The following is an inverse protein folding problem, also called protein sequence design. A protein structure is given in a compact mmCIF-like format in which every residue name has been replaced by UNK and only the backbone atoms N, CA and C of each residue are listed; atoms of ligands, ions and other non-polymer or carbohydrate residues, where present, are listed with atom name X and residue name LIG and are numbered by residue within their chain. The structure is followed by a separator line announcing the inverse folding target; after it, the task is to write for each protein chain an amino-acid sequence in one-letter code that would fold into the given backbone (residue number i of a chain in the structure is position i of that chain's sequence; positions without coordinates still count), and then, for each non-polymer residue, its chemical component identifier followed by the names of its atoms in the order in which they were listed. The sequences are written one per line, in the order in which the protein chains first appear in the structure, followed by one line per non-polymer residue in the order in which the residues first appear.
data_IF_952434623169
#
_entry.id   IF_952434623169
#
_cell.length_a   1.000
_cell.length_b   1.000
_cell.length_c   1.000
_cell.angle_alpha   90.00
_cell.angle_beta   90.00
_cell.angle_gamma   90.00
#
_symmetry.space_group_name_H-M   'P 1'
#
loop_
_entity.id
_entity.type
_entity.pdbx_description
1 polymer ?
#
# COMPACT_ATOMS: atom_id res chain seq x y z
N UNK A 1 24.61 17.80 -64.03
CA UNK A 1 25.34 17.27 -62.35
C UNK A 1 24.97 17.85 -61.54
N UNK A 2 24.33 17.83 -60.38
CA UNK A 2 23.62 18.27 -59.03
C UNK A 2 22.17 18.95 -58.65
N UNK A 3 21.55 17.84 -58.57
CA UNK A 3 20.28 18.26 -58.10
C UNK A 3 19.10 17.27 -57.13
N UNK A 4 19.70 16.58 -56.39
CA UNK A 4 18.95 15.65 -55.58
C UNK A 4 19.55 15.73 -54.15
N UNK A 5 19.41 16.65 -53.38
CA UNK A 5 20.07 16.50 -51.76
C UNK A 5 18.67 17.46 -50.99
N UNK A 6 18.12 17.17 -51.58
CA UNK A 6 17.32 18.74 -50.60
C UNK A 6 15.49 18.04 -49.98
N UNK A 7 15.06 16.95 -49.95
CA UNK A 7 13.78 16.52 -50.28
C UNK A 7 13.83 15.72 -49.31
N UNK A 8 14.58 14.68 -47.98
CA UNK A 8 14.68 13.95 -47.02
C UNK A 8 14.70 14.36 -45.35
N UNK A 9 15.41 15.57 -45.16
CA UNK A 9 15.10 15.95 -44.08
C UNK A 9 13.38 16.34 -43.19
N UNK A 10 12.72 17.12 -44.28
CA UNK A 10 11.09 17.07 -43.55
C UNK A 10 10.32 15.83 -43.42
N UNK A 11 10.91 15.34 -44.20
CA UNK A 11 9.91 13.88 -44.03
C UNK A 11 10.13 13.24 -42.59
N UNK A 12 11.80 13.31 -42.40
CA UNK A 12 12.21 12.61 -41.00
C UNK A 12 11.55 13.18 -39.93
N UNK A 13 11.57 14.42 -39.89
CA UNK A 13 11.01 15.69 -38.73
C UNK A 13 9.35 14.92 -38.96
N UNK A 14 8.82 15.11 -39.62
CA UNK A 14 7.48 15.17 -39.67
C UNK A 14 7.56 13.63 -38.45
N UNK A 15 8.14 12.39 -39.39
CA UNK A 15 7.81 11.01 -38.86
C UNK A 15 8.10 10.68 -37.39
N UNK A 16 9.31 11.61 -36.94
CA UNK A 16 9.37 11.52 -35.79
C UNK A 16 8.51 12.22 -34.70
N UNK A 17 7.70 13.22 -35.44
CA UNK A 17 6.64 13.95 -34.45
C UNK A 17 5.35 13.29 -34.32
N UNK A 18 5.30 12.44 -35.48
CA UNK A 18 4.14 11.73 -35.33
C UNK A 18 4.04 9.92 -34.69
N UNK A 19 5.13 9.80 -34.15
CA UNK A 19 5.53 8.30 -34.14
C UNK A 19 6.02 8.96 -32.07
N UNK A 20 6.02 10.09 -31.94
CA UNK A 20 5.70 10.79 -30.49
C UNK A 20 4.75 10.91 -29.70
N UNK A 21 3.83 11.53 -30.82
CA UNK A 21 2.25 11.78 -30.33
C UNK A 21 1.55 10.18 -30.38
N UNK A 22 1.97 9.55 -31.49
CA UNK A 22 1.02 8.20 -31.51
C UNK A 22 1.62 7.41 -30.21
N UNK A 23 2.88 7.50 -29.61
CA UNK A 23 3.48 6.90 -28.63
C UNK A 23 2.80 7.41 -27.46
N UNK A 24 2.53 8.50 -27.19
CA UNK A 24 1.49 8.93 -26.05
C UNK A 24 0.16 8.92 -25.95
N UNK A 25 -0.32 8.72 -27.27
CA UNK A 25 -1.55 8.09 -27.26
C UNK A 25 -1.90 6.60 -26.91
N UNK A 26 -0.87 6.16 -27.42
CA UNK A 26 -1.41 4.69 -27.38
C UNK A 26 -0.74 4.11 -25.46
N UNK A 27 0.01 5.14 -25.02
CA UNK A 27 -0.20 4.59 -23.39
C UNK A 27 -1.32 5.02 -22.28
N UNK A 28 -2.18 5.94 -22.67
CA UNK A 28 -3.33 6.19 -21.78
C UNK A 28 -4.43 5.02 -21.77
N UNK A 29 -4.70 4.37 -20.64
CA UNK A 29 -5.93 3.51 -20.66
C UNK A 29 -7.28 3.86 -20.51
N UNK A 30 -7.69 3.64 -21.86
CA UNK A 30 -9.08 4.18 -22.00
C UNK A 30 -10.64 3.78 -21.00
N UNK A 31 -10.11 3.53 -19.92
CA UNK A 31 -11.25 3.50 -19.40
C UNK A 31 -11.04 4.27 -17.87
N UNK A 32 -9.68 5.02 -17.85
CA UNK A 32 -9.41 6.00 -16.91
C UNK A 32 -10.17 7.26 -17.93
N UNK A 33 -10.39 8.46 -16.55
CA UNK A 33 -11.22 9.74 -16.97
C UNK A 33 -9.36 10.48 -16.77
N UNK A 34 -8.74 10.77 -18.33
CA UNK A 34 -7.60 12.17 -18.11
C UNK A 34 -8.01 13.34 -18.10
N UNK A 35 -7.68 14.05 -17.39
CA UNK A 35 -7.77 15.81 -17.35
C UNK A 35 -6.82 15.81 -18.57
N UNK A 36 -6.85 16.90 -19.34
CA UNK A 36 -5.84 17.63 -20.08
C UNK A 36 -4.77 18.23 -19.29
N UNK A 37 -3.94 17.84 -20.04
CA UNK A 37 -2.39 17.99 -19.03
C UNK A 37 -1.31 18.98 -20.11
N UNK A 38 -1.02 19.86 -20.00
CA UNK A 38 0.27 20.77 -20.72
C UNK A 38 1.57 20.82 -19.95
N UNK A 39 2.30 19.70 -20.32
CA UNK A 39 3.38 19.86 -19.98
C UNK A 39 4.64 20.80 -19.42
N UNK A 40 5.12 21.42 -18.44
CA UNK A 40 5.99 22.56 -17.99
C UNK A 40 7.47 21.91 -17.96
N UNK A 41 8.31 22.86 -17.89
CA UNK A 41 9.83 22.94 -17.87
C UNK A 41 10.34 22.36 -16.54
N UNK A 42 9.42 22.70 -15.82
CA UNK A 42 10.14 22.04 -14.39
C UNK A 42 9.36 20.89 -14.05
N UNK A 43 8.92 19.70 -14.88
CA UNK A 43 7.53 19.10 -14.57
C UNK A 43 9.19 18.04 -14.73
N UNK A 44 8.24 16.92 -13.76
CA UNK A 44 9.79 15.56 -13.52
C UNK A 44 8.66 14.08 -14.57
N UNK A 45 9.61 13.92 -15.23
CA UNK A 45 9.32 12.97 -16.04
C UNK A 45 9.82 11.17 -15.87
N UNK A 46 8.61 10.71 -15.30
CA UNK A 46 8.92 8.98 -14.75
C UNK A 46 8.61 8.45 -15.98
N UNK A 47 9.66 7.68 -15.96
CA UNK A 47 9.46 6.43 -17.64
C UNK A 47 8.20 5.75 -17.24
N UNK A 48 7.22 5.01 -18.14
CA UNK A 48 6.17 4.60 -17.54
C UNK A 48 6.58 2.70 -17.16
N UNK A 49 7.20 2.46 -17.61
CA UNK A 49 7.70 0.83 -17.77
C UNK A 49 8.38 0.60 -16.41
N UNK A 50 9.23 1.45 -16.08
CA UNK A 50 10.11 1.95 -15.03
C UNK A 50 8.97 2.04 -13.84
N UNK A 51 8.16 3.20 -13.83
CA UNK A 51 7.31 3.31 -12.84
C UNK A 51 6.47 1.80 -12.47
N UNK A 52 5.76 1.14 -13.41
CA UNK A 52 5.27 -0.04 -13.38
C UNK A 52 6.12 -1.82 -12.77
N UNK A 53 7.78 -1.29 -13.03
CA UNK A 53 8.59 -2.16 -12.16
C UNK A 53 8.76 -1.96 -10.91
N UNK A 54 8.72 -0.55 -10.40
CA UNK A 54 8.79 -0.34 -8.99
C UNK A 54 7.24 -0.66 -8.74
N UNK A 55 6.30 0.02 -8.88
CA UNK A 55 4.72 -0.49 -8.56
C UNK A 55 5.04 -2.05 -8.41
N UNK A 56 5.72 -2.97 -9.12
CA UNK A 56 5.54 -4.71 -9.03
C UNK A 56 6.64 -4.88 -7.61
N UNK A 57 7.50 -4.44 -7.89
CA UNK A 57 8.80 -4.19 -6.83
C UNK A 57 8.38 -3.83 -5.47
N UNK A 58 7.35 -2.52 -5.33
CA UNK A 58 6.99 -2.29 -3.73
C UNK A 58 6.15 -3.46 -3.74
N UNK A 59 4.69 -4.34 -4.26
CA UNK A 59 3.98 -5.19 -3.99
C UNK A 59 4.99 -6.33 -3.37
N UNK A 60 5.79 -6.85 -4.17
CA UNK A 60 6.62 -8.49 -4.11
C UNK A 60 7.65 -8.20 -2.68
N UNK A 61 8.00 -6.59 -2.44
CA UNK A 61 9.04 -6.20 -1.05
C UNK A 61 7.89 -6.59 -0.15
N UNK A 62 6.93 -5.79 -0.30
CA UNK A 62 5.91 -5.69 0.87
C UNK A 62 5.31 -7.29 1.49
N UNK A 63 4.84 -7.73 0.40
CA UNK A 63 4.70 -9.45 0.30
C UNK A 63 5.83 -10.48 1.28
N UNK A 64 6.96 -9.94 0.86
CA UNK A 64 7.98 -10.52 1.56
C UNK A 64 8.30 -10.11 3.14
N UNK A 65 8.30 -8.64 3.11
CA UNK A 65 8.91 -7.94 4.54
C UNK A 65 7.63 -8.17 5.50
N UNK A 66 6.42 -8.38 5.05
CA UNK A 66 4.96 -8.78 6.30
C UNK A 66 5.35 -10.14 6.32
N UNK A 67 5.52 -10.97 5.54
CA UNK A 67 5.47 -12.95 5.51
C UNK A 67 6.75 -12.98 6.77
N UNK A 68 8.41 -12.41 6.75
CA UNK A 68 9.18 -12.19 6.92
C UNK A 68 9.19 -11.46 8.56
N UNK A 69 8.53 -10.71 8.42
CA UNK A 69 8.17 -9.63 9.77
C UNK A 69 7.08 -10.63 10.14
N UNK A 70 6.23 -11.55 10.22
CA UNK A 70 5.26 -12.31 11.40
C UNK A 70 6.45 -13.42 11.94
N UNK A 71 7.37 -13.81 11.95
CA UNK A 71 7.98 -14.68 12.60
C UNK A 71 8.60 -13.80 13.98
N UNK A 72 8.79 -12.63 13.64
CA UNK A 72 9.86 -12.06 15.13
C UNK A 72 8.29 -10.86 15.42
N UNK A 73 7.64 -10.88 15.53
CA UNK A 73 6.71 -10.16 15.35
C UNK A 73 6.14 -10.32 16.89
N UNK A 74 6.04 -9.01 17.68
CA UNK A 74 6.14 -8.80 19.46
C UNK A 74 6.87 -9.85 20.25
N UNK A 75 8.15 -10.36 19.96
CA UNK A 75 9.16 -10.85 20.16
C UNK A 75 10.01 -10.10 21.14
N UNK A 76 10.15 -8.98 20.74
CA UNK A 76 11.68 -8.20 20.77
C UNK A 76 10.52 -6.42 20.83
N UNK A 77 9.91 -6.15 22.01
CA UNK A 77 9.08 -4.46 21.72
C UNK A 77 9.94 -3.84 22.82
N UNK A 78 11.47 -4.04 23.31
CA UNK A 78 12.01 -3.31 23.81
C UNK A 78 11.84 -3.65 25.53
N UNK A 79 12.14 -2.99 26.54
CA UNK A 79 11.80 -3.33 27.80
C UNK A 79 10.61 -1.61 27.72
N UNK A 80 9.50 -2.22 28.17
CA UNK A 80 8.66 -1.12 28.36
C UNK A 80 7.85 -1.73 29.56
N UNK A 81 7.50 -0.64 30.87
CA UNK A 81 7.32 -1.20 31.83
C UNK A 81 7.32 -2.42 32.43
N UNK A 82 6.94 -3.24 32.36
CA UNK A 82 6.90 -4.77 33.35
C UNK A 82 7.37 -5.83 32.66
N UNK A 83 7.55 -5.59 31.07
CA UNK A 83 7.60 -6.23 29.85
C UNK A 83 9.45 -5.86 29.65
N UNK A 84 10.07 -6.95 29.67
CA UNK A 84 11.50 -7.38 29.55
C UNK A 84 12.02 -7.78 28.36
N UNK A 85 11.83 -7.75 26.86
CA UNK A 85 11.90 -8.82 26.04
C UNK A 85 13.74 -8.15 25.32
N UNK A 86 14.19 -7.24 26.02
CA UNK A 86 15.50 -6.53 25.87
C UNK A 86 15.30 -6.12 24.56
N UNK A 87 16.68 -5.50 23.74
CA UNK A 87 17.27 -4.64 22.86
C UNK A 87 16.61 -5.63 21.78
N UNK A 88 16.28 -4.78 20.64
CA UNK A 88 15.52 -5.06 19.54
C UNK A 88 16.54 -6.03 18.75
N UNK A 89 15.64 -6.59 17.80
CA UNK A 89 16.52 -7.30 16.78
C UNK A 89 17.66 -6.84 15.83
N UNK A 90 18.84 -7.25 15.59
CA UNK A 90 19.84 -6.59 14.99
C UNK A 90 20.06 -7.35 13.77
N UNK A 91 21.03 -7.00 12.43
CA UNK A 91 21.57 -7.96 11.54
C UNK A 91 22.33 -9.23 11.92
N UNK A 92 22.94 -8.85 13.34
CA UNK A 92 23.48 -10.01 13.72
C UNK A 92 22.76 -11.61 14.32
N UNK A 93 21.42 -11.02 14.76
CA UNK A 93 20.23 -12.00 15.32
C UNK A 93 19.67 -13.08 13.80
N UNK A 94 20.08 -12.77 12.33
CA UNK A 94 19.20 -12.90 11.21
C UNK A 94 20.40 -14.44 11.19
N UNK A 95 19.39 -15.80 10.84
CA UNK A 95 19.63 -16.83 10.69
C UNK A 95 19.78 -17.82 12.55
N UNK A 96 19.45 -16.68 13.30
CA UNK A 96 19.61 -17.07 14.71
C UNK A 96 17.81 -17.89 15.07
N UNK A 97 17.76 -18.60 15.88
CA UNK A 97 16.66 -19.24 16.93
C UNK A 97 15.96 -17.79 17.07
N UNK A 98 14.64 -18.04 16.83
CA UNK A 98 13.30 -17.14 17.08
C UNK A 98 12.97 -17.22 18.44
N UNK A 99 12.70 -15.99 19.31
CA UNK A 99 12.15 -16.41 20.80
C UNK A 99 10.57 -16.42 20.73
N UNK A 100 9.97 -17.01 21.42
CA UNK A 100 8.14 -16.81 21.41
C UNK A 100 7.75 -15.28 21.87
N UNK A 101 6.55 -14.73 21.17
CA UNK A 101 6.33 -13.68 21.24
C UNK A 101 5.60 -13.44 22.68
N UNK A 102 5.62 -12.20 22.88
CA UNK A 102 4.68 -11.72 24.36
C UNK A 102 3.60 -12.71 25.01
N UNK A 103 2.68 -12.94 24.02
CA UNK A 103 1.62 -13.47 23.93
C UNK A 103 1.49 -15.09 23.95
N UNK A 104 2.28 -15.82 23.17
CA UNK A 104 2.02 -17.06 22.56
C UNK A 104 2.83 -17.87 23.83
N UNK A 105 3.14 -17.60 25.21
CA UNK A 105 4.07 -18.25 25.75
C UNK A 105 5.12 -18.62 25.76
N UNK A 106 5.68 -20.14 25.56
CA UNK A 106 6.98 -20.65 25.22
C UNK A 106 7.53 -21.34 23.72
N UNK A 107 7.30 -21.17 22.77
CA UNK A 107 7.08 -22.08 21.59
C UNK A 107 7.30 -20.58 20.70
N UNK A 108 8.40 -20.45 19.70
CA UNK A 108 8.82 -19.72 18.42
C UNK A 108 7.55 -19.40 17.73
N UNK A 109 7.52 -18.49 16.83
CA UNK A 109 6.42 -18.55 15.46
C UNK A 109 6.77 -19.86 14.90
N UNK A 110 5.16 -20.11 14.36
CA UNK A 110 4.76 -21.48 13.94
C UNK A 110 5.45 -20.99 12.26
N UNK A 111 5.28 -19.81 11.83
CA UNK A 111 5.75 -19.98 10.62
C UNK A 111 7.19 -20.49 10.11
N UNK A 112 8.37 -20.00 10.94
CA UNK A 112 9.75 -20.11 10.84
C UNK A 112 10.24 -20.30 12.72
N UNK A 113 11.07 -21.43 13.08
CA UNK A 113 11.73 -21.48 14.27
C UNK A 113 12.75 -20.69 14.26
N UNK A 114 13.45 -19.58 12.97
CA UNK A 114 14.45 -18.76 12.58
C UNK A 114 14.17 -17.91 12.60
N UNK A 115 15.05 -17.13 12.40
CA UNK A 115 14.80 -15.69 12.13
C UNK A 115 15.29 -15.44 10.56
N UNK A 116 14.61 -15.67 9.77
CA UNK A 116 14.81 -15.89 8.05
C UNK A 116 13.82 -15.19 7.03
N UNK A 117 14.35 -15.13 5.94
CA UNK A 117 13.21 -15.18 4.98
C UNK A 117 12.81 -16.25 4.94
N UNK A 118 10.99 -16.40 5.34
CA UNK A 118 10.30 -17.28 4.70
C UNK A 118 9.01 -17.24 3.43
N UNK A 119 9.52 -18.34 2.87
CA UNK A 119 8.70 -18.69 1.56
C UNK A 119 7.89 -19.77 1.94
N UNK A 120 6.87 -19.52 1.56
CA UNK A 120 5.89 -20.50 0.77
C UNK A 120 5.88 -21.67 -0.27
N UNK A 121 5.38 -22.37 0.05
CA UNK A 121 5.57 -23.87 -1.28
C UNK A 121 4.95 -23.02 -2.61
N UNK A 122 5.46 -23.78 -3.73
CA UNK A 122 5.05 -23.49 -4.99
C UNK A 122 3.11 -23.48 -5.15
N UNK A 123 2.31 -23.03 -5.40
CA UNK A 123 1.38 -23.21 -5.22
C UNK A 123 0.41 -23.11 -3.99
N UNK A 124 1.12 -22.58 -3.13
CA UNK A 124 0.42 -22.17 -1.22
C UNK A 124 0.09 -20.83 -1.94
N UNK A 125 -0.73 -20.28 -1.07
CA UNK A 125 -1.36 -18.95 -0.55
C UNK A 125 -0.54 -18.61 0.57
N UNK A 126 -0.26 -17.44 0.33
CA UNK A 126 1.04 -17.04 1.11
C UNK A 126 -0.41 -15.84 2.47
N UNK A 127 -0.03 -16.19 3.22
CA UNK A 127 -0.88 -15.23 4.15
C UNK A 127 -0.55 -13.71 4.25
N UNK A 128 -1.42 -13.07 5.01
CA UNK A 128 -0.50 -12.01 4.99
C UNK A 128 -1.69 -10.65 5.80
N UNK A 129 -0.94 -9.78 6.84
CA UNK A 129 -1.72 -9.65 7.97
C UNK A 129 -2.92 -7.82 7.36
N UNK A 130 -3.01 -7.96 7.72
CA UNK A 130 -4.23 -6.47 7.70
C UNK A 130 -3.48 -5.08 7.21
N UNK A 131 -2.51 -5.11 7.51
CA UNK A 131 -1.85 -3.95 6.68
C UNK A 131 -1.82 -3.97 5.59
N UNK A 132 -1.43 -5.21 4.82
CA UNK A 132 -1.32 -5.23 3.15
C UNK A 132 -2.23 -5.61 2.71
N UNK A 133 -3.72 -6.29 3.65
CA UNK A 133 -4.19 -6.98 2.68
C UNK A 133 -5.62 -5.15 2.70
N UNK A 134 -5.32 -4.42 3.34
CA UNK A 134 -6.39 -3.19 3.41
C UNK A 134 -5.35 -2.65 2.78
N UNK A 135 -4.22 -2.31 2.25
CA UNK A 135 -3.51 -1.59 1.17
C UNK A 135 -4.23 -2.02 -0.52
N UNK A 136 -4.40 -3.22 -0.40
CA UNK A 136 -4.93 -4.23 -1.92
C UNK A 136 -6.52 -3.88 -1.75
N UNK A 137 -7.07 -3.51 -0.88
CA UNK A 137 -8.56 -3.18 -0.81
C UNK A 137 -8.63 -2.02 -1.23
N UNK A 138 -7.65 -0.88 -1.04
CA UNK A 138 -7.80 0.37 -1.28
C UNK A 138 -7.31 0.53 -3.01
N UNK A 139 -6.68 -0.37 -3.07
CA UNK A 139 -5.96 -0.19 -4.29
C UNK A 139 -6.80 -0.67 -5.68
N UNK A 140 -7.87 -1.62 -4.92
CA UNK A 140 -9.36 -2.47 -6.20
C UNK A 140 -10.28 -1.39 -5.78
N UNK A 141 -10.62 -0.72 -4.76
CA UNK A 141 -11.40 0.29 -4.64
C UNK A 141 -11.34 1.42 -5.41
N UNK A 142 -9.94 1.86 -5.42
CA UNK A 142 -10.08 2.99 -6.53
C UNK A 142 -10.03 2.58 -8.34
N UNK A 143 -9.54 1.12 -8.54
CA UNK A 143 -10.01 0.40 -9.39
C UNK A 143 -11.61 0.64 -9.99
N UNK A 144 -12.29 0.26 -9.34
CA UNK A 144 -13.76 -0.13 -9.40
C UNK A 144 -14.30 1.30 -9.74
N UNK A 145 -13.92 2.17 -8.33
CA UNK A 145 -14.74 3.10 -8.61
C UNK A 145 -14.29 4.20 -9.77
N UNK A 146 -13.30 3.98 -9.87
CA UNK A 146 -12.58 4.80 -11.33
C UNK A 146 -12.23 6.17 -11.10
N UNK A 147 -11.84 6.50 -9.58
CA UNK A 147 -11.68 7.55 -8.90
C UNK A 147 -10.43 7.22 -7.92
N UNK A 148 -10.04 8.68 -7.87
CA UNK A 148 -8.64 8.78 -6.83
C UNK A 148 -9.41 9.14 -5.45
N UNK A 149 -10.34 9.67 -5.51
CA UNK A 149 -10.48 9.72 -3.81
C UNK A 149 -11.99 8.94 -3.40
N UNK A 150 -11.69 8.57 -2.87
CA UNK A 150 -12.73 7.32 -1.93
C UNK A 150 -13.68 8.23 -0.95
N UNK A 151 -15.14 7.86 -1.38
CA UNK A 151 -15.83 8.64 0.31
C UNK A 151 -16.04 7.57 1.20
N UNK A 152 -16.55 8.23 1.90
CA UNK A 152 -16.69 6.60 3.21
C UNK A 152 -17.60 5.88 3.14
N UNK A 153 -19.02 5.51 2.37
CA UNK A 153 -19.23 4.87 2.12
C UNK A 153 -18.51 3.92 0.70
N UNK A 154 -18.24 4.34 -0.15
CA UNK A 154 -16.87 3.42 -0.67
C UNK A 154 -16.10 2.38 -0.08
N UNK A 155 -15.47 3.14 0.94
CA UNK A 155 -14.80 2.24 2.01
C UNK A 155 -15.36 1.37 2.05
N UNK A 156 -16.28 2.15 3.41
CA UNK A 156 -17.39 0.85 4.42
C UNK A 156 -17.98 -0.09 3.41
N UNK A 157 -18.40 -0.27 2.07
CA UNK A 157 -18.84 -0.98 0.92
C UNK A 157 -18.00 -2.10 0.22
N UNK A 158 -16.78 -1.38 0.97
CA UNK A 158 -15.20 -2.50 -0.12
C UNK A 158 -14.82 -2.98 1.37
N UNK A 159 -14.59 -2.46 2.56
CA UNK A 159 -13.98 -3.45 3.71
C UNK A 159 -15.02 -4.74 4.00
N UNK A 160 -16.86 -4.44 4.29
CA UNK A 160 -17.24 -5.17 4.52
C UNK A 160 -17.61 -6.30 2.62
N UNK A 161 -17.27 -5.81 1.63
CA UNK A 161 -17.44 -6.97 1.00
C UNK A 161 -15.84 -8.16 0.67
N UNK A 162 -14.50 -7.37 1.06
CA UNK A 162 -13.90 -8.14 0.80
C UNK A 162 -13.30 -8.55 2.16
N UNK A 163 -13.03 -7.69 3.29
CA UNK A 163 -12.93 -8.50 4.40
C UNK A 163 -13.34 -9.55 5.33
N UNK A 164 -13.05 -10.76 5.87
CA UNK A 164 -13.55 -11.72 6.20
C UNK A 164 -13.03 -12.17 7.11
N UNK A 165 -13.14 -11.26 8.51
CA UNK A 165 -12.19 -10.89 9.74
C UNK A 165 -12.24 -12.17 10.41
N UNK A 166 -13.36 -13.31 10.70
CA UNK A 166 -13.26 -14.61 11.49
C UNK A 166 -13.12 -15.40 10.74
N UNK A 167 -12.55 -15.21 9.48
CA UNK A 167 -12.04 -16.55 8.32
C UNK A 167 -10.85 -16.16 7.98
N UNK A 168 -10.51 -15.53 7.02
CA UNK A 168 -9.20 -15.38 6.42
C UNK A 168 -8.53 -13.98 6.86
N UNK A 169 -9.01 -13.06 7.22
CA UNK A 169 -8.74 -11.74 7.52
C UNK A 169 -8.34 -11.76 9.23
N UNK A 170 -6.71 -11.17 9.29
CA UNK A 170 -6.81 -10.59 10.97
C UNK A 170 -6.89 -9.57 10.73
N UNK A 171 -7.33 -8.40 11.40
CA UNK A 171 -7.42 -6.91 11.70
C UNK A 171 -7.41 -6.98 13.04
N UNK A 172 -6.13 -6.30 13.08
CA UNK A 172 -5.76 -5.36 14.60
C UNK A 172 -6.35 -4.35 14.71
N UNK A 173 -6.10 -3.99 16.13
CA UNK A 173 -6.92 -3.24 16.92
C UNK A 173 -7.83 -2.13 16.55
N UNK A 174 -7.45 -1.05 16.09
CA UNK A 174 -8.26 0.04 15.60
C UNK A 174 -9.01 -0.15 13.97
N UNK A 175 -8.50 -1.19 13.43
CA UNK A 175 -8.60 -1.72 11.78
C UNK A 175 -9.99 -2.83 12.29
N UNK A 176 -10.24 -3.73 13.62
CA UNK A 176 -11.28 -4.53 13.97
C UNK A 176 -12.34 -2.89 14.39
N UNK A 177 -11.82 -2.53 14.97
CA UNK A 177 -12.96 -1.67 15.55
C UNK A 177 -13.88 -0.93 14.48
N UNK A 178 -12.82 -0.16 13.88
CA UNK A 178 -13.36 0.45 12.44
C UNK A 178 -14.30 -0.57 11.99
N UNK A 179 -14.41 -1.76 11.35
CA UNK A 179 -14.71 -2.75 10.73
C UNK A 179 -15.96 -3.32 11.23
N UNK A 180 -16.17 -3.22 12.79
CA UNK A 180 -17.52 -3.69 13.30
C UNK A 180 -18.25 -2.47 13.61
N UNK A 181 -17.78 -0.86 13.89
CA UNK A 181 -18.69 0.18 13.73
C UNK A 181 -19.19 0.35 12.01
N UNK A 182 -18.35 -0.17 11.14
CA UNK A 182 -19.04 0.03 9.64
C UNK A 182 -20.02 -1.47 9.66
N UNK A 183 -19.95 -2.12 10.48
CA UNK A 183 -21.14 -3.30 10.26
C UNK A 183 -22.16 -2.81 11.20
N UNK A 184 -22.30 -1.79 11.98
CA UNK A 184 -23.02 -1.43 12.30
C UNK A 184 -23.81 0.00 11.45
N UNK A 185 -22.92 0.53 10.39
CA UNK A 185 -23.55 1.60 9.12
C UNK A 185 -22.93 2.77 9.46
N UNK A 186 -21.96 3.10 10.19
CA UNK A 186 -21.35 3.82 10.40
C UNK A 186 -19.96 4.03 9.07
N UNK A 187 -19.76 4.65 8.79
CA UNK A 187 -19.23 5.39 7.21
C UNK A 187 -17.59 6.02 8.22
N UNK A 188 -16.42 6.19 7.47
CA UNK A 188 -15.50 7.20 7.56
C UNK A 188 -15.90 8.68 7.30
N UNK A 189 -15.58 9.41 7.66
CA UNK A 189 -14.18 9.56 9.11
C UNK A 189 -14.96 8.89 10.74
N UNK A 190 -16.18 8.59 10.83
CA UNK A 190 -16.61 8.54 12.44
C UNK A 190 -16.47 7.34 12.40
N UNK A 191 -15.74 6.28 11.87
CA UNK A 191 -15.34 5.33 12.28
C UNK A 191 -13.57 5.38 12.73
N UNK A 192 -13.44 6.70 12.60
CA UNK A 192 -11.88 6.64 13.36
C UNK A 192 -11.80 7.65 14.53
N UNK A 193 -13.05 8.37 14.97
CA UNK A 193 -13.50 9.11 15.48
C UNK A 193 -13.09 8.85 16.69
N UNK A 194 -12.67 9.44 17.78
CA UNK A 194 -12.18 8.99 19.10
C UNK A 194 -13.39 9.46 19.65
N UNK A 195 -14.66 9.02 19.26
CA UNK A 195 -15.98 8.99 20.16
C UNK A 195 -16.33 7.91 20.16
N UNK A 196 -16.15 7.45 18.83
CA UNK A 196 -16.46 6.19 18.06
C UNK A 196 -15.54 4.44 18.24
N UNK A 197 -14.28 5.07 18.00
CA UNK A 197 -13.26 4.11 17.97
C UNK A 197 -12.16 4.86 19.15
N UNK A 198 -12.36 3.78 20.10
CA UNK A 198 -11.45 4.10 21.64
C UNK A 198 -9.96 3.87 21.41
N UNK A 199 -9.37 2.87 20.31
CA UNK A 199 -8.14 2.61 19.69
C UNK A 199 -7.56 3.56 18.15
N UNK A 200 -8.37 4.59 18.01
CA UNK A 200 -7.99 5.75 17.73
C UNK A 200 -6.74 6.44 17.20
N UNK A 201 -5.94 6.11 18.26
CA UNK A 201 -4.21 6.75 18.56
C UNK A 201 -3.34 5.27 17.89
N UNK A 202 -3.97 3.94 17.74
CA UNK A 202 -3.34 3.25 17.20
C UNK A 202 -2.67 3.53 15.66
N UNK A 203 -1.53 2.48 15.18
CA UNK A 203 -0.46 2.83 14.53
C UNK A 203 -1.14 2.24 12.78
N UNK A 204 -2.34 1.26 13.13
CA UNK A 204 -3.24 0.68 11.90
C UNK A 204 -2.93 1.51 10.61
N UNK A 205 -3.61 2.94 10.88
CA UNK A 205 -3.87 3.86 9.75
C UNK A 205 -2.44 4.72 9.13
N UNK A 206 -1.63 4.20 9.43
CA UNK A 206 -0.17 4.63 9.19
C UNK A 206 0.16 3.59 8.39
N UNK A 207 0.05 2.26 8.54
CA UNK A 207 0.69 1.11 7.70
C UNK A 207 -0.44 0.63 6.90
N UNK A 208 -1.60 0.88 6.88
CA UNK A 208 -2.14 0.60 5.37
C UNK A 208 -2.41 2.05 4.07
N UNK A 209 -1.54 2.92 4.28
CA UNK A 209 -1.86 4.13 3.76
C UNK A 209 -0.63 4.51 3.06
N UNK A 210 0.75 3.54 2.92
CA UNK A 210 1.63 4.07 2.54
C UNK A 210 1.67 4.10 0.78
N UNK A 211 0.79 3.38 0.20
CA UNK A 211 -0.09 3.18 -1.33
C UNK A 211 -0.82 4.10 -1.73
N UNK A 212 -0.55 5.19 -1.26
CA UNK A 212 -1.31 6.73 -1.65
C UNK A 212 -0.02 7.18 -2.08
N UNK A 213 1.21 7.16 -1.35
CA UNK A 213 2.41 7.88 -1.78
C UNK A 213 2.94 7.28 -3.23
N UNK A 214 2.58 5.71 -3.53
CA UNK A 214 3.02 5.01 -4.97
C UNK A 214 2.21 5.56 -5.56
N UNK A 215 1.29 6.07 -5.79
CA UNK A 215 0.33 6.61 -6.54
C UNK A 215 -0.19 7.90 -7.06
N UNK A 216 0.82 8.95 -6.38
CA UNK A 216 1.42 10.17 -6.51
C UNK A 216 2.81 10.72 -6.45
N UNK A 217 3.52 9.48 -6.83
CA UNK A 217 4.88 9.93 -7.48
C UNK A 217 5.06 11.60 -7.21
N UNK A 218 6.03 11.93 -6.52
CA UNK A 218 7.11 13.27 -6.51
C UNK A 218 5.78 14.50 -6.08
N UNK A 219 4.65 14.17 -5.75
CA UNK A 219 3.32 14.79 -5.48
C UNK A 219 2.93 14.54 -4.09
N UNK A 220 3.17 14.52 -3.24
CA UNK A 220 3.14 14.91 -1.59
C UNK A 220 1.34 15.17 -1.32
N UNK A 221 1.46 16.63 -1.89
CA UNK A 221 0.06 17.10 -1.67
C UNK A 221 -1.18 16.22 -2.43
N UNK A 222 -0.86 15.59 -3.50
CA UNK A 222 -2.16 14.79 -3.91
C UNK A 222 -2.50 13.70 -3.03
N UNK A 223 -0.83 13.06 -2.89
CA UNK A 223 -0.73 11.50 -2.09
C UNK A 223 -1.29 11.93 -0.40
N UNK A 224 -1.39 13.03 0.08
CA UNK A 224 -2.31 13.32 1.66
C UNK A 224 -3.42 13.44 1.21
N UNK A 225 -3.63 14.48 0.21
CA UNK A 225 -5.13 14.27 0.04
C UNK A 225 -6.11 12.77 -0.63
N UNK A 226 -5.11 12.26 -0.90
CA UNK A 226 -5.88 10.51 -1.51
C UNK A 226 -5.85 9.72 -0.27
N UNK A 227 -4.73 9.68 0.73
CA UNK A 227 -4.92 9.28 1.93
C UNK A 227 -5.80 9.73 3.39
N UNK A 228 -6.21 10.90 3.17
CA UNK A 228 -6.76 12.03 4.43
C UNK A 228 -8.08 10.64 5.07
N UNK A 229 -8.61 10.15 3.81
CA UNK A 229 -10.38 9.60 4.44
C UNK A 229 -9.79 8.26 4.83
N UNK A 230 -8.95 7.57 3.88
CA UNK A 230 -8.46 6.26 4.54
C UNK A 230 -7.87 6.18 5.80
N UNK A 231 -6.99 7.20 5.89
CA UNK A 231 -6.31 7.55 7.01
C UNK A 231 -7.50 7.55 8.58
N UNK A 232 -8.37 8.50 7.94
CA UNK A 232 -9.39 8.91 9.23
C UNK A 232 -10.20 7.30 9.29
N UNK A 233 -10.06 6.40 8.50
CA UNK A 233 -11.26 5.06 8.98
C UNK A 233 -11.02 4.61 9.75
N UNK A 234 -9.33 4.65 10.68
CA UNK A 234 -8.74 4.37 11.74
C UNK A 234 -8.81 5.12 12.65
N UNK A 235 -8.38 6.37 12.40
CA UNK A 235 -7.32 7.11 13.46
C UNK A 235 -7.75 8.61 13.33
N UNK A 236 -7.70 9.56 14.46
CA UNK A 236 -8.16 10.80 14.59
C UNK A 236 -6.73 11.56 15.39
N UNK A 237 -7.33 12.86 15.29
CA UNK A 237 -6.25 13.64 16.35
C UNK A 237 -4.51 13.57 15.53
N UNK A 238 -3.63 13.24 16.84
CA UNK A 238 -2.31 13.12 16.56
C UNK A 238 -1.95 12.31 16.17
N UNK A 239 -3.31 10.78 15.51
CA UNK A 239 -2.66 9.96 14.98
C UNK A 239 -3.33 9.62 13.04
N UNK A 240 -4.02 10.98 12.88
CA UNK A 240 -4.11 11.26 11.98
C UNK A 240 -3.55 11.62 10.67
#
# INVERSE_FOLDING_TARGET
MTATRFLLIPLIFCLSLSLSQAQQLANKNPNLPYTSYSPKSSDQVIDREDYASKIYGFWLATCIANWTGLVTEMDKIGNIGEIKTGPFYTRADWGKRDQPNIWSGKEPSSISPTIDFVFADEDTLWGSDDDTDIEYIYQELLLQNKTSFLTGEQIRNGWLKHIRSEEENFLWVSNQKAFDLMRTGLVPPVTGDSLHNPEYEMIDAQLTTEIFGLYAPGRPDVAVRMASLPIQTTASQESE
#
